data_IF_543833864851
#
_entry.id   IF_543833864851
#
_cell.length_a   1.000
_cell.length_b   1.000
_cell.length_c   1.000
_cell.angle_alpha   90.00
_cell.angle_beta   90.00
_cell.angle_gamma   90.00
#
_symmetry.space_group_name_H-M   'P 1'
#
loop_
_entity.id
_entity.type
_entity.pdbx_description
1 polymer ?
#
# COMPACT_ATOMS: atom_id res chain seq x y z
N UNK A 1 23.95 4.10 -7.97
CA UNK A 1 24.46 4.05 -9.27
C UNK A 1 23.11 3.94 -10.58
N UNK A 2 23.67 4.80 -11.45
CA UNK A 2 22.82 4.61 -12.67
C UNK A 2 22.57 3.32 -13.11
N UNK A 3 20.66 3.18 -12.73
CA UNK A 3 20.48 1.73 -13.49
C UNK A 3 20.41 1.76 -14.88
N UNK A 4 20.97 0.82 -15.56
CA UNK A 4 21.07 1.10 -16.97
C UNK A 4 19.34 1.03 -17.45
N UNK A 5 19.48 1.79 -19.08
CA UNK A 5 18.09 2.20 -19.22
C UNK A 5 17.64 0.72 -20.24
N UNK A 6 18.42 0.03 -19.92
CA UNK A 6 18.09 -1.29 -20.66
C UNK A 6 17.24 -2.36 -19.86
N UNK A 7 17.20 -2.03 -18.23
CA UNK A 7 16.57 -3.10 -17.55
C UNK A 7 15.18 -3.05 -17.80
N UNK A 8 14.37 -3.27 -19.06
CA UNK A 8 12.85 -3.07 -19.09
C UNK A 8 12.03 -3.96 -17.16
N UNK A 9 10.90 -2.85 -16.97
CA UNK A 9 10.31 -3.82 -16.07
C UNK A 9 9.94 -5.50 -16.09
N UNK A 10 9.86 -6.20 -15.11
CA UNK A 10 9.57 -7.90 -15.13
C UNK A 10 8.16 -7.81 -15.44
N UNK A 11 7.34 -7.71 -15.98
CA UNK A 11 6.36 -8.01 -16.66
C UNK A 11 6.09 -9.44 -16.40
N UNK A 12 4.81 -10.66 -15.80
CA UNK A 12 4.42 -11.87 -15.85
C UNK A 12 3.12 -11.74 -15.48
N UNK A 13 2.26 -12.49 -16.37
CA UNK A 13 0.93 -12.72 -16.42
C UNK A 13 1.28 -14.32 -15.00
N UNK A 14 0.14 -13.83 -13.81
CA UNK A 14 0.13 -14.66 -12.90
C UNK A 14 -1.47 -14.75 -12.56
N UNK A 15 -1.83 -16.14 -11.49
CA UNK A 15 -2.93 -16.46 -11.63
C UNK A 15 -3.48 -15.17 -10.51
N UNK A 16 -4.70 -14.74 -10.68
CA UNK A 16 -4.95 -13.41 -9.57
C UNK A 16 -5.24 -14.05 -8.13
N UNK A 17 -6.18 -15.28 -8.06
CA UNK A 17 -5.69 -16.30 -6.92
C UNK A 17 -4.86 -16.27 -6.17
N UNK A 18 -3.32 -15.94 -6.59
CA UNK A 18 -2.03 -16.23 -6.02
C UNK A 18 -1.62 -15.11 -5.66
N UNK A 19 -2.46 -13.79 -5.95
CA UNK A 19 -1.90 -12.33 -5.61
C UNK A 19 -2.75 -11.87 -3.93
N UNK A 20 -1.81 -12.38 -2.57
CA UNK A 20 -2.25 -12.10 -1.50
C UNK A 20 -1.93 -11.00 -1.23
N UNK A 21 -2.66 -10.09 -0.11
CA UNK A 21 -2.70 -8.92 0.06
C UNK A 21 -1.86 -8.59 1.53
N UNK A 22 -1.26 -7.82 1.84
CA UNK A 22 -0.82 -7.04 2.97
C UNK A 22 -1.39 -6.29 4.12
N UNK A 23 -2.17 -5.23 2.98
CA UNK A 23 -3.01 -4.21 3.83
C UNK A 23 -4.33 -4.66 3.04
N UNK A 24 -5.28 -4.07 4.12
CA UNK A 24 -6.58 -4.06 4.01
C UNK A 24 -7.34 -3.24 2.40
N UNK A 25 -8.27 -3.66 1.88
CA UNK A 25 -8.61 -2.58 0.66
C UNK A 25 -9.86 -1.64 1.20
N UNK A 26 -9.91 -0.33 0.42
CA UNK A 26 -10.84 0.83 0.41
C UNK A 26 -12.67 -0.14 -0.35
N UNK A 27 -13.21 -0.55 0.28
CA UNK A 27 -14.56 -1.16 0.02
C UNK A 27 -14.85 -0.14 -1.18
N UNK A 28 -14.95 1.01 -0.98
CA UNK A 28 -15.24 2.26 -2.04
C UNK A 28 -14.46 2.19 -3.24
N UNK A 29 -13.50 2.41 -3.03
CA UNK A 29 -12.26 2.29 -4.33
C UNK A 29 -12.08 0.91 -5.34
N UNK A 30 -12.63 -0.12 -4.56
CA UNK A 30 -12.53 -1.61 -5.37
C UNK A 30 -13.54 -1.43 -5.96
N UNK A 31 -15.05 -0.35 -5.60
CA UNK A 31 -16.14 -0.94 -6.75
C UNK A 31 -16.03 0.35 -7.87
N UNK A 32 -15.57 1.57 -7.65
CA UNK A 32 -15.32 2.24 -8.56
C UNK A 32 -14.64 1.68 -9.16
N UNK A 33 -13.21 0.72 -9.11
CA UNK A 33 -12.88 0.25 -9.90
C UNK A 33 -13.08 -0.96 -10.49
N UNK A 34 -13.93 -1.64 -10.31
CA UNK A 34 -15.15 -2.86 -10.66
C UNK A 34 -15.64 -2.06 -11.99
N UNK A 35 -16.26 -0.62 -11.67
CA UNK A 35 -17.03 0.06 -13.28
C UNK A 35 -15.75 0.03 -14.10
N UNK A 36 -15.17 1.08 -13.41
CA UNK A 36 -13.69 1.29 -14.49
C UNK A 36 -13.22 0.41 -15.66
N UNK A 37 -12.92 -0.69 -14.98
CA UNK A 37 -12.28 -1.87 -15.34
C UNK A 37 -13.19 -2.43 -16.65
N UNK A 38 -14.72 -2.23 -16.25
CA UNK A 38 -15.42 -2.74 -16.71
C UNK A 38 -15.91 -1.89 -18.30
N UNK A 39 -15.74 -0.92 -18.02
CA UNK A 39 -15.96 0.87 -18.80
C UNK A 39 -14.80 0.81 -20.00
N UNK A 40 -13.82 0.83 -19.44
CA UNK A 40 -12.35 0.64 -20.43
C UNK A 40 -11.96 -0.14 -20.81
N UNK A 41 -12.10 -1.66 -20.47
CA UNK A 41 -11.45 -2.61 -20.77
C UNK A 41 -10.06 -3.41 -20.78
N UNK A 42 -9.59 -2.75 -20.05
CA UNK A 42 -8.14 -2.67 -19.98
C UNK A 42 -7.77 -2.72 -18.90
N UNK A 43 -6.56 -3.10 -18.36
CA UNK A 43 -5.58 -3.12 -17.09
C UNK A 43 -4.82 -1.70 -17.63
N UNK A 44 -5.01 -0.54 -17.36
CA UNK A 44 -3.95 0.59 -17.46
C UNK A 44 -2.48 0.68 -17.20
N UNK A 45 -2.75 0.10 -15.09
CA UNK A 45 -1.37 -0.14 -14.35
C UNK A 45 -1.18 -1.55 -13.86
N UNK A 46 0.00 -2.38 -13.51
CA UNK A 46 -0.38 -3.65 -13.53
C UNK A 46 -0.20 -3.50 -11.95
N UNK A 47 -0.57 -3.68 -11.05
CA UNK A 47 0.14 -4.73 -9.64
C UNK A 47 1.59 -5.00 -9.93
N UNK A 48 2.06 -4.27 -8.46
CA UNK A 48 3.23 -4.21 -8.59
C UNK A 48 3.20 -5.48 -7.26
N UNK A 49 4.55 -6.30 -7.29
CA UNK A 49 3.82 -7.71 -6.50
C UNK A 49 5.56 -8.22 -5.94
N UNK A 50 6.06 -8.97 -4.86
CA UNK A 50 6.96 -9.50 -4.81
C UNK A 50 6.51 -11.45 -4.36
N UNK A 51 7.27 -12.10 -4.90
CA UNK A 51 7.33 -13.46 -4.84
C UNK A 51 7.21 -13.86 -2.82
N UNK A 52 6.53 -14.72 -2.73
CA UNK A 52 6.50 -15.07 -1.14
C UNK A 52 8.05 -16.45 -1.47
N UNK A 53 8.75 -16.51 -0.89
CA UNK A 53 9.47 -17.64 -0.67
C UNK A 53 9.07 -18.84 -0.37
N UNK A 54 9.10 -20.19 -1.17
CA UNK A 54 8.53 -21.01 -0.87
C UNK A 54 7.33 -21.64 -1.08
N UNK A 55 6.70 -20.38 -1.58
CA UNK A 55 5.43 -20.69 -2.26
C UNK A 55 5.15 -20.06 -3.82
N UNK A 56 3.60 -20.64 -4.55
CA UNK A 56 3.56 -19.94 -5.81
C UNK A 56 3.06 -18.47 -6.05
N UNK A 57 2.84 -18.29 -4.14
CA UNK A 57 2.25 -16.85 -3.77
C UNK A 57 2.85 -15.94 -4.32
N UNK A 58 2.26 -14.47 -4.24
CA UNK A 58 2.50 -13.35 -4.33
C UNK A 58 2.26 -12.39 -3.66
N UNK A 59 2.85 -11.46 -2.51
CA UNK A 59 2.52 -10.60 -2.14
C UNK A 59 2.44 -9.04 -2.63
N UNK A 60 0.90 -8.59 -2.60
CA UNK A 60 1.07 -7.45 -3.30
C UNK A 60 1.95 -5.80 -2.76
N UNK A 61 2.64 -4.75 -3.44
CA UNK A 61 2.99 -4.11 -2.70
C UNK A 61 2.30 -3.02 -3.22
N UNK A 62 1.80 -3.01 -4.49
CA UNK A 62 1.44 -1.53 -5.06
C UNK A 62 -0.16 -2.34 -5.63
N UNK A 63 -0.96 -1.60 -5.88
CA UNK A 63 -2.09 -2.00 -6.60
C UNK A 63 -3.31 -2.77 -6.03
N UNK A 64 -3.02 -2.82 -3.96
CA UNK A 64 -4.22 -3.50 -3.33
C UNK A 64 -5.66 -3.92 -4.01
N UNK A 65 -6.24 -2.20 -4.15
CA UNK A 65 -7.21 -1.98 -4.67
C UNK A 65 -7.96 -3.00 -6.34
N UNK A 66 -6.89 -2.47 -7.29
CA UNK A 66 -6.87 -3.13 -8.49
C UNK A 66 -6.80 -4.64 -8.45
N UNK A 67 -5.94 -5.49 -7.43
CA UNK A 67 -6.02 -6.80 -7.25
C UNK A 67 -7.46 -7.30 -6.76
N UNK A 68 -8.16 -6.48 -5.88
CA UNK A 68 -9.29 -6.95 -5.01
C UNK A 68 -10.06 -6.38 -6.03
N UNK A 69 -10.12 -5.34 -7.36
CA UNK A 69 -11.27 -5.54 -8.06
C UNK A 69 -11.29 -6.49 -9.21
N UNK A 70 -9.64 -7.38 -10.10
CA UNK A 70 -10.24 -8.08 -10.61
C UNK A 70 -10.07 -9.56 -9.65
N UNK A 71 -10.21 -9.48 -8.49
CA UNK A 71 -10.23 -11.02 -8.50
C UNK A 71 -12.03 -10.39 -8.02
N UNK A 72 -12.45 -9.53 -7.67
CA UNK A 72 -13.94 -9.64 -7.46
C UNK A 72 -15.15 -9.50 -8.93
N UNK A 73 -14.47 -9.60 -10.29
CA UNK A 73 -14.58 -9.22 -11.21
C UNK A 73 -14.15 -10.98 -11.88
N UNK A 74 -14.01 -12.00 -11.04
CA UNK A 74 -13.56 -13.23 -11.84
C UNK A 74 -12.32 -13.04 -12.78
N UNK A 75 -11.79 -12.51 -12.71
CA UNK A 75 -10.95 -12.51 -13.43
C UNK A 75 -9.23 -13.39 -13.27
N UNK A 76 -9.23 -14.06 -13.84
CA UNK A 76 -8.19 -15.40 -13.71
C UNK A 76 -7.00 -15.14 -13.46
N UNK A 77 -6.60 -14.18 -14.46
CA UNK A 77 -5.21 -13.83 -14.81
C UNK A 77 -5.01 -12.38 -14.55
N UNK A 78 -4.06 -12.00 -14.35
CA UNK A 78 -3.75 -10.76 -14.12
C UNK A 78 -1.74 -10.35 -15.04
N UNK A 79 -1.78 -9.03 -16.00
CA UNK A 79 0.10 -8.86 -15.57
C UNK A 79 0.07 -8.21 -14.50
N UNK A 80 0.90 -8.52 -13.55
CA UNK A 80 1.61 -7.73 -12.83
C UNK A 80 2.89 -7.68 -12.80
N UNK A 81 3.78 -6.82 -12.26
CA UNK A 81 5.40 -6.17 -12.44
C UNK A 81 5.58 -7.00 -10.92
N UNK A 82 6.56 -7.89 -11.08
CA UNK A 82 7.38 -8.86 -10.00
C UNK A 82 8.79 -8.21 -9.60
N UNK A 83 8.79 -7.90 -8.67
CA UNK A 83 9.89 -7.37 -8.01
C UNK A 83 10.90 -7.99 -6.94
N UNK A 84 12.38 -7.88 -6.57
CA UNK A 84 12.58 -8.47 -5.54
C UNK A 84 12.63 -7.66 -4.76
N UNK A 85 12.32 -8.30 -3.58
CA UNK A 85 12.89 -6.90 -2.06
C UNK A 85 14.05 -7.07 -1.61
N UNK A 86 14.64 -8.11 -2.41
CA UNK A 86 16.34 -8.11 -2.44
C UNK A 86 17.40 -7.31 -3.25
N UNK A 87 16.48 -6.50 -4.64
CA UNK A 87 16.77 -5.32 -5.01
C UNK A 87 17.27 -4.42 -4.24
N UNK A 88 18.29 -3.68 -4.03
CA UNK A 88 18.36 -2.31 -3.39
C UNK A 88 17.46 -1.60 -4.00
N UNK A 89 17.06 -0.99 -4.44
CA UNK A 89 16.46 -0.06 -4.88
C UNK A 89 14.90 0.65 -4.56
N UNK A 90 14.28 -1.20 -3.96
CA UNK A 90 12.81 -1.37 -3.75
C UNK A 90 13.40 -0.83 -1.75
N UNK A 91 12.64 0.05 -1.90
CA UNK A 91 12.60 0.82 -0.65
C UNK A 91 11.32 0.32 0.37
N UNK A 92 11.38 0.37 1.63
CA UNK A 92 9.55 -0.18 2.56
C UNK A 92 9.91 1.24 3.54
N UNK A 93 8.80 2.38 3.25
CA UNK A 93 9.12 3.42 4.46
C UNK A 93 7.27 3.11 4.76
N UNK A 94 6.89 4.06 6.22
CA UNK A 94 5.71 4.15 6.35
C UNK A 94 5.13 5.53 5.86
N UNK A 95 3.92 5.31 5.48
CA UNK A 95 3.19 6.51 5.23
C UNK A 95 2.57 6.67 7.03
N UNK A 96 2.47 8.45 7.37
CA UNK A 96 1.67 8.76 8.52
C UNK A 96 0.48 9.07 7.69
N UNK A 97 -0.64 8.99 8.84
CA UNK A 97 -2.12 9.81 9.00
C UNK A 97 -1.81 11.47 9.03
N UNK A 98 -2.24 12.26 8.26
CA UNK A 98 -2.64 13.88 8.79
C UNK A 98 -4.00 13.49 9.05
N UNK A 99 -4.34 13.71 9.54
CA UNK A 99 -6.10 13.63 10.06
C UNK A 99 -6.68 14.34 10.09
N UNK A 100 -7.81 15.07 9.53
CA UNK A 100 -8.32 16.65 9.37
C UNK A 100 -9.88 16.50 9.21
N UNK A 101 -10.54 17.22 9.73
CA UNK A 101 -12.31 17.52 9.26
C UNK A 101 -12.70 16.79 10.73
N UNK A 102 -11.98 16.72 11.75
CA UNK A 102 -12.59 15.75 12.77
C UNK A 102 -12.44 16.81 13.44
N UNK A 103 -12.72 17.40 15.02
CA UNK A 103 -12.35 18.06 16.11
C UNK A 103 -11.76 17.05 17.29
N UNK A 104 -10.74 18.08 17.88
CA UNK A 104 -9.91 17.06 18.86
C UNK A 104 -10.77 16.02 19.98
N UNK A 105 -11.79 16.64 19.90
CA UNK A 105 -12.60 15.53 20.98
C UNK A 105 -13.03 14.83 20.58
N UNK A 106 -13.89 15.37 19.61
CA UNK A 106 -14.74 13.98 18.74
C UNK A 106 -13.49 12.64 18.59
N UNK A 107 -12.38 13.39 17.76
CA UNK A 107 -11.28 12.28 17.82
C UNK A 107 -10.91 11.07 18.92
N UNK A 108 -10.42 11.95 19.92
CA UNK A 108 -10.43 11.52 20.95
C UNK A 108 -11.28 10.50 21.57
N UNK A 109 -12.76 11.08 21.76
CA UNK A 109 -14.07 10.38 22.02
C UNK A 109 -13.96 8.97 21.36
N UNK A 110 -13.08 8.99 20.23
CA UNK A 110 -13.74 7.75 19.23
C UNK A 110 -12.17 7.15 19.86
N UNK A 111 -11.46 7.60 19.88
CA UNK A 111 -10.55 6.19 20.05
C UNK A 111 -10.61 6.02 21.61
N UNK A 112 -11.40 6.48 22.84
CA UNK A 112 -11.61 6.20 23.75
C UNK A 112 -12.91 4.54 23.99
N UNK A 113 -13.25 4.33 22.56
CA UNK A 113 -14.48 3.74 22.20
C UNK A 113 -13.83 1.97 22.27
N UNK A 114 -12.39 2.57 21.33
CA UNK A 114 -11.58 1.48 20.71
C UNK A 114 -11.06 0.35 22.08
N UNK A 115 -11.44 -1.02 21.72
CA UNK A 115 -11.24 -1.81 23.13
C UNK A 115 -9.84 -2.32 23.13
N UNK A 116 -9.24 -1.97 24.09
CA UNK A 116 -7.68 -2.39 24.67
C UNK A 116 -6.99 -1.58 24.21
N UNK A 117 -7.43 -0.29 23.42
CA UNK A 117 -7.00 1.11 23.63
C UNK A 117 -6.31 1.91 24.69
N UNK A 118 -5.00 2.46 24.78
CA UNK A 118 -4.78 3.28 25.86
C UNK A 118 -3.84 4.23 25.45
N UNK A 119 -4.35 5.68 25.22
CA UNK A 119 -3.61 6.57 25.06
C UNK A 119 -2.77 7.32 26.54
N UNK A 120 -1.27 7.24 26.35
CA UNK A 120 -0.70 7.58 27.47
C UNK A 120 0.29 8.84 27.29
N UNK A 121 0.07 9.36 27.99
CA UNK A 121 0.97 11.08 27.39
C UNK A 121 2.15 10.93 27.85
N UNK A 122 3.22 11.64 26.65
CA UNK A 122 4.77 11.62 27.14
C UNK A 122 5.15 12.50 25.88
N UNK A 123 6.22 12.54 26.21
CA UNK A 123 7.04 13.78 24.84
C UNK A 123 6.90 12.72 24.01
N UNK A 124 7.37 13.35 22.51
CA UNK A 124 7.75 12.98 21.28
C UNK A 124 9.24 12.06 20.78
N UNK A 125 9.97 12.46 21.79
CA UNK A 125 11.23 11.49 21.82
C UNK A 125 10.72 9.87 22.52
N UNK A 126 10.07 10.56 23.81
CA UNK A 126 9.40 8.57 23.87
C UNK A 126 8.54 7.59 23.60
N UNK A 127 7.78 8.70 22.71
CA UNK A 127 7.13 8.24 21.75
C UNK A 127 7.34 7.24 20.51
N UNK A 128 8.63 8.11 20.24
CA UNK A 128 9.40 7.64 18.98
C UNK A 128 10.10 6.24 19.47
N UNK A 129 11.02 6.31 20.62
CA UNK A 129 11.49 5.48 21.51
C UNK A 129 10.99 4.42 21.42
N UNK A 130 9.90 4.10 22.26
CA UNK A 130 8.51 2.99 22.15
C UNK A 130 8.22 2.64 21.01
N UNK A 131 7.91 3.22 19.70
CA UNK A 131 7.70 2.58 18.45
C UNK A 131 8.79 1.85 17.96
N UNK A 132 10.08 2.69 18.31
CA UNK A 132 11.05 1.81 17.68
C UNK A 132 11.56 -0.02 18.14
N UNK A 133 11.25 0.54 19.22
CA UNK A 133 11.17 -1.14 20.51
C UNK A 133 10.11 -2.06 20.30
N UNK A 134 8.89 -1.34 19.82
CA UNK A 134 7.31 -2.33 19.49
C UNK A 134 7.04 -2.14 21.10
N UNK A 135 7.26 -1.17 21.68
CA UNK A 135 6.28 -1.18 22.75
C UNK A 135 5.47 -0.11 22.94
N UNK A 136 5.01 0.33 22.01
CA UNK A 136 4.15 1.28 21.39
C UNK A 136 3.67 0.80 19.78
N UNK A 137 2.15 0.69 19.56
CA UNK A 137 1.47 0.15 18.03
C UNK A 137 1.51 1.42 17.64
N UNK A 138 1.94 2.61 18.40
CA UNK A 138 1.37 3.87 17.32
C UNK A 138 1.49 4.62 18.33
N UNK A 139 1.74 5.67 17.73
CA UNK A 139 1.72 7.08 18.56
C UNK A 139 1.17 8.07 17.64
N UNK A 140 0.73 9.60 18.34
CA UNK A 140 -0.49 10.41 18.20
C UNK A 140 -0.07 11.61 18.32
N UNK A 141 0.13 12.85 17.50
CA UNK A 141 0.73 14.03 18.00
C UNK A 141 -0.35 14.90 17.33
N UNK A 142 -0.90 15.70 18.48
CA UNK A 142 -1.37 16.95 18.46
C UNK A 142 -0.29 18.23 18.33
N UNK A 143 -1.10 19.61 17.83
CA UNK A 143 0.12 20.59 18.64
C UNK A 143 0.11 21.37 19.29
N UNK A 144 0.25 20.51 21.22
CA UNK A 144 0.49 20.96 21.84
C UNK A 144 0.90 19.49 22.97
N UNK A 145 0.29 18.27 22.28
CA UNK A 145 0.89 17.13 23.27
C UNK A 145 0.68 15.70 22.39
N UNK A 146 1.19 15.19 22.82
CA UNK A 146 2.18 13.90 22.16
C UNK A 146 1.57 12.41 23.17
N UNK A 147 1.03 11.39 22.48
CA UNK A 147 0.37 10.14 23.37
C UNK A 147 0.93 9.29 22.35
N UNK A 148 1.62 7.89 22.89
CA UNK A 148 1.59 6.83 22.36
C UNK A 148 0.62 5.62 22.72
N UNK A 149 0.42 4.79 22.32
CA UNK A 149 -1.00 3.72 21.62
C UNK A 149 -0.44 2.46 22.10
N UNK A 150 -1.23 1.62 23.30
CA UNK A 150 -0.46 0.33 23.43
C UNK A 150 -1.15 -0.09 24.97
N UNK A 151 -1.51 -1.03 25.36
CA UNK A 151 -2.03 -1.66 26.07
C UNK A 151 -0.76 -2.64 27.55
N UNK A 152 0.82 -2.53 27.42
CA UNK A 152 1.87 -2.87 27.95
C UNK A 152 2.08 -3.96 27.52
N UNK A 153 1.23 -4.46 26.99
CA UNK A 153 1.50 -6.04 26.50
C UNK A 153 2.18 -6.44 24.83
N UNK A 154 3.05 -7.61 24.93
CA UNK A 154 3.94 -7.56 23.66
C UNK A 154 3.48 -8.32 22.86
N UNK A 155 1.94 -8.21 22.25
CA UNK A 155 1.72 -9.29 20.95
C UNK A 155 1.38 -8.28 20.11
N UNK A 156 2.25 -9.26 18.92
CA UNK A 156 2.69 -8.25 17.24
C UNK A 156 1.07 -8.53 16.80
N UNK A 157 0.24 -9.75 17.10
CA UNK A 157 -1.22 -9.85 16.28
C UNK A 157 -2.46 -8.88 16.98
N UNK A 158 -1.78 -8.82 18.09
CA UNK A 158 -2.59 -7.81 18.90
C UNK A 158 -2.42 -6.53 18.27
N UNK A 159 -1.17 -5.95 18.24
CA UNK A 159 -0.82 -5.21 17.61
C UNK A 159 -1.50 -4.63 15.95
N UNK A 160 -1.73 -5.86 15.15
CA UNK A 160 -2.09 -5.27 14.43
C UNK A 160 -3.39 -5.17 14.32
N UNK A 161 -4.39 -6.32 15.40
CA UNK A 161 -5.90 -5.76 15.02
C UNK A 161 -6.10 -4.36 15.85
N UNK A 162 -5.36 -3.79 16.64
CA UNK A 162 -5.65 -2.53 17.44
C UNK A 162 -4.68 -1.39 16.20
N UNK A 163 -3.93 -1.56 15.84
CA UNK A 163 -3.90 -1.00 15.01
C UNK A 163 -5.05 -0.76 13.56
N UNK A 164 -5.46 -1.64 13.39
CA UNK A 164 -7.30 -1.66 12.53
C UNK A 164 -8.31 -0.62 12.97
N UNK A 165 -8.19 -1.11 14.66
CA UNK A 165 -9.17 -0.89 15.26
C UNK A 165 -8.48 0.89 15.36
N UNK A 166 -7.71 1.14 15.87
CA UNK A 166 -7.23 2.36 15.72
C UNK A 166 -8.00 3.76 14.54
N UNK A 167 -7.26 2.71 13.42
CA UNK A 167 -7.37 3.54 12.13
C UNK A 167 -9.07 3.75 12.04
N UNK A 168 -9.98 2.97 12.22
CA UNK A 168 -11.14 2.59 11.98
C UNK A 168 -12.22 3.35 12.48
N UNK A 169 -11.85 3.60 13.69
CA UNK A 169 -12.25 5.14 14.95
C UNK A 169 -12.17 6.12 13.95
N UNK A 170 -11.54 6.55 13.44
CA UNK A 170 -11.16 7.86 12.55
C UNK A 170 -11.69 7.94 10.86
N UNK A 171 -11.76 6.65 10.04
CA UNK A 171 -11.68 6.21 9.02
C UNK A 171 -13.06 6.24 8.32
N UNK A 172 -13.49 7.32 7.52
CA UNK A 172 -15.08 7.56 6.66
C UNK A 172 -15.48 8.69 7.78
N UNK A 173 -15.13 9.29 8.57
CA UNK A 173 -15.51 10.43 9.28
C UNK A 173 -14.18 11.40 9.26
N UNK A 174 -13.36 10.99 9.53
CA UNK A 174 -12.19 12.01 8.91
C UNK A 174 -11.78 12.26 8.01
N UNK A 175 -11.08 13.66 7.35
CA UNK A 175 -10.33 13.26 6.09
C UNK A 175 -9.14 13.05 6.14
N UNK A 176 -8.69 11.90 5.61
CA UNK A 176 -7.04 11.27 5.76
C UNK A 176 -6.11 11.79 4.82
N UNK A 177 -4.85 12.47 4.95
CA UNK A 177 -3.89 12.62 3.93
C UNK A 177 -2.71 11.85 4.83
N UNK A 178 -1.52 11.71 3.57
CA UNK A 178 -0.28 10.72 3.81
C UNK A 178 0.78 12.08 3.83
N UNK A 179 1.61 11.57 5.42
CA UNK A 179 2.53 12.04 5.40
C UNK A 179 3.83 11.24 5.66
N UNK A 180 5.03 12.02 5.34
CA UNK A 180 6.41 10.96 5.92
C UNK A 180 7.02 11.48 6.98
N UNK A 181 6.83 12.35 7.76
CA UNK A 181 7.26 13.14 9.06
C UNK A 181 6.30 13.24 10.13
N UNK A 182 6.66 13.69 11.19
CA UNK A 182 5.72 13.25 12.66
C UNK A 182 6.33 14.66 12.85
N UNK A 183 6.15 15.84 12.45
CA UNK A 183 7.02 16.88 12.80
C UNK A 183 5.36 18.31 12.25
N UNK A 184 4.35 18.05 13.48
CA UNK A 184 2.89 18.90 13.35
C UNK A 184 3.04 20.25 12.04
N UNK A 185 4.06 21.23 13.16
CA UNK A 185 4.50 22.17 12.01
C UNK A 185 4.46 22.24 10.94
N UNK A 186 5.14 21.16 10.59
CA UNK A 186 5.57 21.20 9.11
C UNK A 186 4.52 20.59 7.83
N UNK A 187 3.94 19.92 9.01
CA UNK A 187 1.94 19.66 8.02
C UNK A 187 1.05 20.62 8.43
N UNK A 188 1.06 21.38 8.99
CA UNK A 188 -0.53 22.16 9.72
C UNK A 188 -0.61 23.23 8.68
N UNK A 189 0.48 24.40 8.15
CA UNK A 189 0.80 25.13 6.82
C UNK A 189 -0.60 24.68 5.44
N UNK A 190 -0.19 22.83 5.31
CA UNK A 190 -0.90 22.05 4.53
C UNK A 190 -1.66 21.99 4.42
N UNK A 191 -2.33 21.86 5.84
CA UNK A 191 -3.74 21.36 6.51
C UNK A 191 -4.13 22.30 7.75
N UNK A 192 -4.58 23.50 7.45
CA UNK A 192 -5.40 24.15 8.53
C UNK A 192 -5.62 23.67 9.74
N UNK A 193 -6.70 22.89 9.69
CA UNK A 193 -7.77 22.32 10.00
C UNK A 193 -7.33 20.61 10.81
N UNK A 194 -6.04 20.49 10.62
CA UNK A 194 -5.43 19.42 11.05
C UNK A 194 -5.40 19.19 12.59
N UNK A 195 -6.33 17.50 12.98
CA UNK A 195 -6.70 17.30 14.35
C UNK A 195 -5.27 16.54 14.71
N UNK A 196 -4.71 15.91 13.76
CA UNK A 196 -3.51 14.57 15.06
C UNK A 196 -2.96 14.28 13.45
N UNK A 197 -1.43 13.94 14.09
CA UNK A 197 -0.62 13.18 13.22
C UNK A 197 -0.58 11.80 13.72
N UNK A 198 -1.16 10.50 13.13
CA UNK A 198 -1.03 9.39 13.53
C UNK A 198 0.28 8.67 12.85
N UNK A 199 1.18 7.84 13.91
CA UNK A 199 2.43 7.59 13.57
C UNK A 199 2.43 5.92 13.89
N UNK A 200 3.02 5.50 12.71
CA UNK A 200 2.58 3.67 12.53
C UNK A 200 4.02 3.08 12.86
N UNK A 201 4.50 2.02 13.02
CA UNK A 201 5.17 1.55 12.81
C UNK A 201 6.54 1.42 11.45
N UNK A 202 7.70 1.15 12.04
CA UNK A 202 8.26 0.62 10.45
C UNK A 202 8.14 -0.54 10.17
N UNK A 203 7.82 -0.91 8.84
CA UNK A 203 7.63 -2.70 8.41
C UNK A 203 9.02 -2.74 7.79
N UNK A 204 9.31 -4.08 7.97
CA UNK A 204 10.79 -4.77 6.83
C UNK A 204 9.88 -5.34 5.85
N UNK A 205 11.25 -5.53 4.87
CA UNK A 205 10.26 -7.05 3.73
C UNK A 205 9.92 -7.81 4.45
N UNK A 206 10.79 -8.15 5.46
CA UNK A 206 10.29 -10.10 6.20
C UNK A 206 8.59 -9.66 6.88
N UNK A 207 8.60 -8.71 7.40
CA UNK A 207 7.27 -8.47 8.16
C UNK A 207 5.94 -8.23 7.35
N UNK A 208 6.07 -8.01 5.74
CA UNK A 208 5.37 -7.56 4.70
C UNK A 208 5.00 -9.23 4.54
N UNK A 209 6.19 -9.78 4.06
CA UNK A 209 6.23 -11.44 4.13
C UNK A 209 5.46 -12.35 4.93
N UNK A 210 5.58 -11.90 6.15
CA UNK A 210 4.67 -12.71 7.40
C UNK A 210 3.28 -12.61 7.77
N UNK A 211 3.20 -11.37 7.14
CA UNK A 211 1.59 -10.77 6.99
C UNK A 211 0.86 -11.44 5.78
N UNK A 212 1.76 -11.31 4.80
CA UNK A 212 0.66 -11.73 3.48
C UNK A 212 0.54 -13.62 4.26
N UNK A 213 1.81 -14.21 4.35
CA UNK A 213 1.77 -15.57 4.61
C UNK A 213 0.21 -16.44 5.54
N UNK A 214 0.57 -15.66 6.63
CA UNK A 214 -0.67 -15.59 7.85
C UNK A 214 -2.04 -15.48 7.12
N UNK A 215 -1.59 -14.36 6.18
CA UNK A 215 -3.00 -13.61 6.03
C UNK A 215 -4.06 -12.63 7.09
N UNK A 216 -2.52 -12.26 7.44
CA UNK A 216 -2.91 -11.18 8.41
C UNK A 216 -2.89 -9.52 7.47
N UNK A 217 -3.61 -8.17 7.82
CA UNK A 217 -3.36 -7.14 7.27
C UNK A 217 -3.37 -5.71 7.91
N UNK A 218 -2.36 -4.99 7.54
CA UNK A 218 -2.16 -4.10 8.19
C UNK A 218 -3.15 -2.95 7.27
N UNK A 219 -3.87 -1.74 8.41
CA UNK A 219 -4.52 -0.29 7.69
C UNK A 219 -3.96 -0.32 6.74
N UNK A 220 -4.95 -0.01 5.65
CA UNK A 220 -4.91 0.62 3.99
C UNK A 220 -3.82 2.07 4.11
N UNK A 221 -2.73 1.96 3.43
CA UNK A 221 -1.81 3.31 3.17
C UNK A 221 -1.02 3.40 3.83
N UNK A 222 -0.80 2.72 5.12
CA UNK A 222 0.45 3.05 5.64
C UNK A 222 1.80 2.34 5.60
N UNK A 223 2.00 1.39 4.53
CA UNK A 223 3.09 0.87 3.93
C UNK A 223 3.29 1.70 2.80
N UNK A 224 4.48 2.36 2.57
CA UNK A 224 5.29 2.87 1.16
C UNK A 224 6.43 2.30 0.60
N UNK A 225 5.91 1.55 -0.37
CA UNK A 225 6.90 0.85 -1.42
C UNK A 225 7.31 1.97 -1.89
N UNK A 226 8.92 2.34 -2.25
CA UNK A 226 9.67 2.71 -3.26
C UNK A 226 10.13 2.25 -4.59
N UNK A 227 9.62 1.38 -5.61
CA UNK A 227 9.47 0.72 -6.65
C UNK A 227 10.53 1.50 -7.50
N UNK A 228 11.54 1.30 -7.98
CA UNK A 228 11.93 1.98 -9.43
C UNK A 228 11.56 1.11 -10.53
N UNK A 229 11.61 2.28 -11.39
CA UNK A 229 11.28 1.14 -13.23
C UNK A 229 9.98 0.88 -12.90
N UNK A 230 8.75 1.70 -12.28
CA UNK A 230 7.16 0.98 -12.70
C UNK A 230 6.72 1.01 -13.84
N UNK A 231 6.31 0.01 -14.61
CA UNK A 231 5.66 -0.08 -15.76
C UNK A 231 4.24 1.01 -15.23
N UNK A 232 4.09 1.76 -16.51
CA UNK A 232 2.79 2.67 -15.95
C UNK A 232 1.90 2.28 -17.69
N UNK A 233 0.65 2.53 -17.34
CA UNK A 233 0.13 2.70 -18.71
C UNK A 233 0.39 1.48 -20.07
N UNK A 234 0.09 0.19 -19.43
CA UNK A 234 0.47 -1.06 -20.10
C UNK A 234 -0.60 -1.10 -21.03
N UNK A 235 -1.97 -0.73 -20.83
CA UNK A 235 -3.01 -0.78 -21.40
C UNK A 235 -3.24 -2.43 -21.76
N UNK A 236 -2.87 -3.38 -21.36
CA UNK A 236 -3.27 -4.69 -21.30
C UNK A 236 -4.98 -4.83 -21.61
N UNK A 237 -5.32 -5.32 -22.36
CA UNK A 237 -6.66 -5.54 -22.82
C UNK A 237 -7.44 -6.75 -22.23
N UNK A 238 -8.21 -6.10 -21.04
CA UNK A 238 -8.81 -7.44 -20.07
C UNK A 238 -9.43 -8.90 -21.05
N UNK A 239 -9.87 -8.78 -22.35
CA UNK A 239 -10.14 -9.44 -22.53
C UNK A 239 -9.17 -11.23 -23.05
N UNK A 240 -7.74 -10.54 -22.73
CA UNK A 240 -6.51 -10.98 -22.99
C UNK A 240 -6.47 -11.86 -21.33
N UNK A 241 -6.77 -10.92 -20.39
CA UNK A 241 -7.09 -11.24 -19.13
C UNK A 241 -8.09 -12.39 -18.86
N UNK A 242 -8.97 -12.39 -19.60
CA UNK A 242 -10.41 -13.29 -19.12
C UNK A 242 -10.42 -14.32 -19.89
N UNK A 243 -9.46 -13.86 -21.09
CA UNK A 243 -9.64 -15.55 -22.16
C UNK A 243 -9.48 -16.59 -21.27
N UNK A 244 -9.84 -18.12 -21.61
CA UNK A 244 -9.67 -19.12 -21.12
C UNK A 244 -8.62 -19.79 -22.01
N UNK A 245 -7.79 -18.70 -21.82
CA UNK A 245 -6.12 -19.52 -22.19
C UNK A 245 -5.14 -20.17 -20.97
N UNK A 246 -4.76 -21.29 -21.66
CA UNK A 246 -3.87 -21.53 -20.93
C UNK A 246 -2.18 -20.65 -20.41
N UNK A 247 -2.07 -20.59 -18.74
CA UNK A 247 -1.03 -19.32 -18.49
C UNK A 247 -0.27 -19.23 -19.59
N UNK A 248 0.26 -20.00 -20.06
CA UNK A 248 1.85 -20.06 -20.87
C UNK A 248 1.79 -19.46 -22.43
N UNK A 249 -0.07 -19.35 -22.88
CA UNK A 249 0.01 -18.69 -23.87
C UNK A 249 -0.54 -17.58 -23.50
N UNK A 250 -1.02 -17.29 -22.71
CA UNK A 250 -0.90 -15.82 -21.77
C UNK A 250 0.40 -14.92 -21.00
N UNK A 251 1.31 -15.73 -21.30
CA UNK A 251 2.75 -15.38 -21.28
C UNK A 251 3.99 -15.33 -22.18
N UNK A 252 3.20 -16.25 -23.29
CA UNK A 252 3.64 -16.24 -25.16
C UNK A 252 3.33 -14.51 -25.34
N UNK A 253 1.37 -14.28 -25.15
CA UNK A 253 1.54 -12.96 -25.62
C UNK A 253 1.80 -11.89 -25.14
N UNK A 254 2.27 -12.07 -23.72
CA UNK A 254 2.56 -10.51 -22.98
C UNK A 254 3.83 -10.84 -23.51
N UNK A 255 4.96 -11.44 -23.80
CA UNK A 255 5.90 -11.80 -24.36
C UNK A 255 6.10 -10.88 -25.62
N UNK A 256 5.27 -11.37 -26.66
CA UNK A 256 5.08 -10.68 -28.40
C UNK A 256 4.88 -9.36 -28.21
N UNK A 257 3.84 -9.13 -27.10
CA UNK A 257 3.32 -7.83 -27.25
C UNK A 257 3.90 -6.55 -26.62
N UNK A 258 5.03 -7.55 -25.91
CA UNK A 258 6.35 -6.32 -24.97
C UNK A 258 7.10 -6.58 -26.13
N UNK A 259 7.87 -7.35 -27.06
CA UNK A 259 8.83 -7.27 -27.97
C UNK A 259 8.06 -6.04 -29.17
N UNK A 260 6.97 -6.15 -28.93
CA UNK A 260 6.21 -5.19 -30.55
C UNK A 260 6.44 -3.67 -29.88
N UNK A 261 6.18 -3.32 -28.79
CA UNK A 261 6.08 -1.81 -28.16
C UNK A 261 7.78 -1.85 -28.20
N UNK A 262 8.03 -2.50 -27.89
CA UNK A 262 9.85 -2.21 -28.18
C UNK A 262 10.25 -2.07 -29.76
N UNK A 263 10.56 -3.21 -30.62
CA UNK A 263 10.61 -2.75 -31.53
C UNK A 263 9.71 -1.54 -32.55
N UNK A 264 8.47 -0.99 -31.64
CA UNK A 264 7.67 0.26 -32.24
C UNK A 264 7.98 1.71 -31.44
N UNK A 265 9.26 1.51 -30.72
CA UNK A 265 10.19 2.82 -29.75
C UNK A 265 8.75 2.91 -28.56
N UNK A 266 7.80 2.23 -28.21
CA UNK A 266 6.87 3.10 -27.71
C UNK A 266 7.11 2.75 -26.16
N UNK A 267 7.71 2.30 -25.78
CA UNK A 267 8.62 2.31 -24.46
C UNK A 267 9.35 3.69 -24.27
N UNK A 268 9.26 4.67 -23.11
CA UNK A 268 9.67 5.35 -22.65
C UNK A 268 10.42 5.42 -21.28
N UNK A 269 11.75 5.42 -20.92
CA UNK A 269 11.80 5.49 -19.80
C UNK A 269 12.41 6.72 -19.42
N UNK A 270 11.77 6.85 -17.63
CA UNK A 270 12.27 8.59 -17.29
C UNK A 270 12.92 8.33 -15.90
N UNK A 271 14.31 8.72 -15.61
CA UNK A 271 14.98 8.69 -15.05
C UNK A 271 14.77 10.02 -13.72
N UNK A 272 13.83 10.68 -14.04
CA UNK A 272 14.40 12.09 -13.02
C UNK A 272 12.29 12.01 -12.27
N UNK A 273 12.53 12.21 -11.17
CA UNK A 273 10.69 12.31 -10.88
C UNK A 273 9.98 13.11 -11.45
N UNK A 274 8.57 12.24 -12.33
CA UNK A 274 7.77 12.95 -12.30
C UNK A 274 6.40 13.10 -12.19
N UNK A 275 5.71 14.12 -12.60
CA UNK A 275 4.06 14.42 -12.34
C UNK A 275 3.09 13.65 -13.39
N UNK A 276 2.46 12.88 -12.85
CA UNK A 276 1.11 12.34 -13.83
C UNK A 276 0.01 13.08 -13.64
N UNK A 277 -0.83 13.81 -14.26
CA UNK A 277 -2.25 14.84 -13.89
C UNK A 277 -3.06 14.02 -14.64
N UNK A 278 -3.43 12.52 -15.31
CA UNK A 278 -4.04 11.61 -15.13
C UNK A 278 -4.17 10.38 -15.22
N UNK A 279 -4.10 10.15 -13.96
CA UNK A 279 -4.21 8.54 -13.27
C UNK A 279 -5.74 8.48 -12.91
#
# INVERSE_FOLDING_TARGET
>A
MLRDSTALPNLQVLPTANLVLHEHGDPRRVARLCERLREEGKLKNPPIVAPIPGSERFVVLDGANRTLALQKLGIPHVVAQVVSYDDPGVELHTWYHVVTGMSRKEFMAALEEVTGLRLIPCTLQEARAALAVGDAAAYIVFEDAVYRVGDGDRDRLADIRLLNDLVAAYQGRAQIFRASNDVYEKQAPYYPDITALVVFPRYRPADIIALAREGAKVPSGITRHIIPNRALRINIPLSVLEADWPLEQKQAWLHDWLMERMAANAIRYYSEPTFLFDE
#
